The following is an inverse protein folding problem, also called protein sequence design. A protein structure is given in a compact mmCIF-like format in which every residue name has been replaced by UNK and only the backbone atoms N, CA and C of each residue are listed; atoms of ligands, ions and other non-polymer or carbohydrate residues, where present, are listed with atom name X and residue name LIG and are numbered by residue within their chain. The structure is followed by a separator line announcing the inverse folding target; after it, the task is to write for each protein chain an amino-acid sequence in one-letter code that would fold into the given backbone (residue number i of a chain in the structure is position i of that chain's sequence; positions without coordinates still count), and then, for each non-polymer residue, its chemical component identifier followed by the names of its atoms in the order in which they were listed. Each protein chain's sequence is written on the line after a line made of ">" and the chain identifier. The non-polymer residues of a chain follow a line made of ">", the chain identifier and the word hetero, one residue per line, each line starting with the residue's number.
data_IF_138053735413
#
_entry.id   IF_138053735413
#
_cell.length_a   1.000
_cell.length_b   1.000
_cell.length_c   1.000
_cell.angle_alpha   90.00
_cell.angle_beta   90.00
_cell.angle_gamma   90.00
#
_symmetry.space_group_name_H-M   'P 1'
#
loop_
_entity.id
_entity.type
_entity.pdbx_description
1 polymer ?
#
# COMPACT_ATOMS: atom_id res chain seq x y z
N UNK A 1 9.89 11.41 -4.91
CA UNK A 1 8.71 11.54 -4.51
C UNK A 1 8.02 12.50 -3.61
N UNK A 2 8.64 11.51 -2.15
CA UNK A 2 8.72 12.19 -0.59
C UNK A 2 9.43 13.73 -0.59
N UNK A 3 10.38 13.57 -1.30
CA UNK A 3 11.10 15.32 -1.69
C UNK A 3 9.67 16.29 -1.66
N UNK A 4 8.97 16.38 -2.43
CA UNK A 4 8.06 17.24 -3.00
C UNK A 4 7.02 17.66 -2.06
N UNK A 5 6.57 16.60 -0.63
CA UNK A 5 5.97 16.58 0.03
C UNK A 5 5.95 18.08 1.03
N UNK A 6 4.86 18.63 1.12
CA UNK A 6 4.94 19.68 1.98
C UNK A 6 5.68 19.74 3.36
N UNK A 7 6.75 20.50 4.08
CA UNK A 7 7.06 20.53 5.36
C UNK A 7 6.60 21.03 6.15
N UNK A 8 6.49 20.53 7.58
CA UNK A 8 5.37 20.56 8.52
C UNK A 8 5.14 22.02 8.76
N UNK A 9 6.43 23.31 8.33
CA UNK A 9 6.52 24.51 8.35
C UNK A 9 5.18 25.24 7.36
N UNK A 10 5.51 24.72 6.28
CA UNK A 10 4.09 25.02 5.07
C UNK A 10 3.08 24.66 4.92
N UNK A 11 2.86 23.37 5.97
CA UNK A 11 1.53 22.78 6.66
C UNK A 11 1.04 23.43 7.36
N UNK A 12 1.37 24.21 8.49
CA UNK A 12 1.12 24.97 9.26
C UNK A 12 0.89 26.28 8.58
N UNK A 13 1.30 27.08 8.15
CA UNK A 13 1.10 28.12 7.47
C UNK A 13 -0.24 27.80 6.32
N UNK A 14 -0.39 26.93 5.43
CA UNK A 14 -1.48 26.40 5.32
C UNK A 14 -2.59 26.50 6.34
N UNK A 15 -2.43 25.39 6.78
CA UNK A 15 -3.79 25.52 7.82
C UNK A 15 -4.17 26.79 8.87
N UNK A 16 -3.44 28.24 8.61
CA UNK A 16 -3.74 28.80 8.92
C UNK A 16 -4.60 29.69 8.34
N UNK A 17 -4.04 30.01 7.01
CA UNK A 17 -4.91 30.19 5.75
C UNK A 17 -6.28 29.59 5.81
N UNK A 18 -6.30 28.49 5.92
CA UNK A 18 -7.32 27.70 5.72
C UNK A 18 -8.90 27.88 6.77
N UNK A 19 -7.98 28.59 8.03
CA UNK A 19 -8.72 28.54 9.28
C UNK A 19 -9.22 29.87 9.07
N UNK A 20 -8.25 31.03 8.98
CA UNK A 20 -9.06 32.14 7.94
C UNK A 20 -9.99 32.28 7.52
N UNK A 21 -9.78 31.54 6.16
CA UNK A 21 -10.56 30.96 4.75
C UNK A 21 -12.10 30.59 5.20
N UNK A 22 -12.12 29.56 6.08
CA UNK A 22 -13.32 28.89 6.44
C UNK A 22 -14.06 29.47 8.03
N UNK A 23 -13.25 30.39 8.56
CA UNK A 23 -13.54 30.53 9.97
C UNK A 23 -13.96 29.75 11.05
N UNK A 24 -13.08 28.77 11.18
CA UNK A 24 -13.02 27.42 11.76
C UNK A 24 -11.28 26.58 11.85
N UNK A 25 -11.01 26.33 13.16
CA UNK A 25 -9.90 26.30 13.42
C UNK A 25 -9.48 25.00 12.85
N UNK A 26 -7.98 25.07 11.73
CA UNK A 26 -7.73 23.91 11.23
C UNK A 26 -6.44 23.72 11.75
N UNK A 27 -6.11 22.46 12.56
CA UNK A 27 -4.42 22.48 12.50
C UNK A 27 -3.79 21.39 11.83
N UNK A 28 -2.41 21.69 11.36
CA UNK A 28 -1.76 20.77 10.83
C UNK A 28 -0.61 19.95 12.14
N UNK A 29 -1.44 18.68 12.27
CA UNK A 29 -0.33 17.94 13.19
C UNK A 29 0.64 17.28 12.49
N UNK A 30 1.07 16.06 13.55
CA UNK A 30 2.55 15.93 12.80
C UNK A 30 2.52 15.40 11.17
N UNK A 31 3.34 14.72 10.40
CA UNK A 31 2.57 13.97 9.45
C UNK A 31 3.03 12.20 9.79
N UNK A 32 1.96 11.59 9.92
CA UNK A 32 2.08 10.24 10.83
C UNK A 32 3.13 9.28 9.31
N UNK A 33 3.74 8.83 10.38
CA UNK A 33 4.85 7.49 9.47
C UNK A 33 4.67 6.22 9.77
N UNK A 34 4.45 5.61 8.42
CA UNK A 34 3.64 3.99 8.13
C UNK A 34 4.63 3.42 9.39
N UNK A 35 5.76 3.36 9.84
CA UNK A 35 6.76 2.32 11.26
C UNK A 35 5.55 2.69 12.03
N UNK A 36 5.26 3.12 12.34
CA UNK A 36 4.74 3.85 13.78
C UNK A 36 3.43 3.14 13.83
N UNK A 37 2.64 3.04 13.02
CA UNK A 37 1.42 1.86 13.12
C UNK A 37 1.37 0.95 14.02
N UNK A 38 0.46 0.30 15.09
CA UNK A 38 -0.04 -0.74 15.81
C UNK A 38 -0.32 -1.55 15.29
N UNK A 39 0.21 -2.30 14.39
CA UNK A 39 -0.27 -3.43 13.20
C UNK A 39 0.00 -4.81 13.87
N UNK A 40 -1.25 -5.52 14.04
CA UNK A 40 -1.93 -7.21 14.38
C UNK A 40 -0.40 -7.98 13.82
N UNK A 41 0.15 -8.62 15.03
CA UNK A 41 1.52 -9.50 13.92
C UNK A 41 0.70 -10.22 12.53
N UNK A 42 1.51 -10.26 11.47
CA UNK A 42 1.13 -11.32 10.57
C UNK A 42 1.04 -12.74 10.77
N UNK A 43 -0.58 -13.03 10.21
CA UNK A 43 -0.99 -14.49 10.69
C UNK A 43 -0.06 -15.54 9.99
N UNK A 44 0.81 -15.53 8.98
CA UNK A 44 1.68 -16.06 8.06
C UNK A 44 2.49 -15.91 7.63
N UNK A 45 3.69 -16.22 7.69
CA UNK A 45 4.90 -16.07 7.05
C UNK A 45 5.36 -16.86 5.90
N UNK A 46 6.39 -15.84 4.93
CA UNK A 46 6.42 -16.11 3.60
C UNK A 46 7.74 -17.17 3.51
N UNK A 47 7.51 -18.18 2.86
CA UNK A 47 8.98 -19.20 3.56
C UNK A 47 10.28 -18.60 2.82
N UNK A 48 11.52 -19.67 2.90
CA UNK A 48 12.60 -18.97 2.45
C UNK A 48 12.71 -18.72 1.27
N UNK A 49 12.00 -19.83 0.52
CA UNK A 49 12.02 -19.16 -1.31
C UNK A 49 11.22 -17.80 -1.81
N UNK A 50 10.68 -17.53 -1.28
CA UNK A 50 9.89 -16.17 -1.06
C UNK A 50 10.25 -14.92 -0.47
N UNK A 51 11.39 -14.86 0.36
CA UNK A 51 11.92 -14.41 1.41
C UNK A 51 12.64 -12.89 0.86
N UNK A 52 13.21 -13.04 -0.30
CA UNK A 52 13.89 -11.76 -0.85
C UNK A 52 12.97 -10.95 -1.58
N UNK A 53 11.84 -11.18 -1.91
CA UNK A 53 10.92 -10.17 -2.66
C UNK A 53 9.66 -10.32 -1.35
N UNK A 54 9.13 -11.05 -0.34
CA UNK A 54 8.28 -10.93 0.36
C UNK A 54 8.62 -10.15 1.89
N UNK A 55 7.76 -8.93 2.34
CA UNK A 55 7.68 -8.42 3.37
C UNK A 55 6.98 -8.46 4.60
N UNK A 56 7.57 -8.53 6.15
CA UNK A 56 6.04 -8.81 6.94
C UNK A 56 6.36 -7.59 7.56
N UNK A 57 7.26 -6.34 7.05
CA UNK A 57 7.14 -5.22 7.91
C UNK A 57 6.18 -4.11 7.91
N UNK A 58 5.96 -3.31 9.11
CA UNK A 58 4.93 -2.82 9.60
C UNK A 58 5.11 -1.89 8.71
N UNK A 59 5.82 -1.41 8.00
CA UNK A 59 6.05 -0.01 6.60
C UNK A 59 5.49 -0.33 5.44
N UNK A 60 5.81 -1.88 4.79
CA UNK A 60 5.05 -2.38 4.05
C UNK A 60 3.65 -2.30 4.01
N UNK A 61 3.09 -3.25 5.24
CA UNK A 61 1.76 -3.74 5.31
C UNK A 61 1.31 -2.34 5.89
N UNK A 62 1.58 -1.29 6.50
CA UNK A 62 0.67 -0.23 6.22
C UNK A 62 0.58 0.86 4.66
N UNK A 63 1.37 0.63 4.41
CA UNK A 63 1.25 1.67 2.91
C UNK A 63 0.65 0.87 1.84
N UNK A 64 0.64 -0.46 2.02
CA UNK A 64 -0.17 -1.08 0.91
C UNK A 64 -1.78 -1.40 1.57
N UNK A 65 -2.00 -1.21 2.51
CA UNK A 65 -3.66 -1.80 2.86
C UNK A 65 -4.46 -1.24 2.77
N UNK A 66 -4.39 -0.01 1.87
CA UNK A 66 -5.26 1.04 1.71
C UNK A 66 -5.03 1.39 0.15
N UNK A 67 -6.61 2.03 -0.35
CA UNK A 67 -6.26 2.75 -1.98
C UNK A 67 -5.95 4.03 -1.15
N UNK A 68 -6.57 5.14 -2.26
CA UNK A 68 -6.76 6.73 -2.48
C UNK A 68 -7.90 7.40 -2.19
N UNK A 69 -8.88 6.07 -1.76
CA UNK A 69 -10.52 6.56 -0.90
C UNK A 69 -10.43 7.69 -0.31
N UNK A 70 -10.70 8.62 0.13
CA UNK A 70 -11.11 9.60 1.26
C UNK A 70 -11.09 8.99 2.49
N UNK A 71 -11.98 7.89 2.82
CA UNK A 71 -12.21 7.46 4.11
C UNK A 71 -10.76 7.06 3.99
N UNK A 72 -10.46 6.07 3.59
CA UNK A 72 -9.34 5.02 3.67
C UNK A 72 -7.72 5.60 3.69
N UNK A 73 -7.78 6.85 3.07
CA UNK A 73 -6.69 8.31 3.55
C UNK A 73 -6.79 8.55 4.97
N UNK A 74 -7.90 9.04 5.31
CA UNK A 74 -8.23 9.66 6.69
C UNK A 74 -7.69 8.51 7.59
N UNK A 75 -8.31 7.10 7.09
CA UNK A 75 -7.75 6.00 8.26
C UNK A 75 -6.08 6.03 8.62
N UNK A 76 -5.64 5.44 7.13
CA UNK A 76 -4.11 5.84 7.48
C UNK A 76 -4.03 7.09 8.09
N UNK A 77 -3.88 8.07 7.67
CA UNK A 77 -3.54 9.51 8.29
C UNK A 77 -3.96 9.34 9.93
N UNK A 78 -4.51 8.55 10.50
CA UNK A 78 -4.87 8.26 12.04
C UNK A 78 -4.17 6.87 12.25
N UNK A 79 -3.67 5.85 11.33
CA UNK A 79 -2.56 4.69 11.90
C UNK A 79 -3.84 3.85 11.84
N UNK A 80 -4.87 3.92 11.30
CA UNK A 80 -6.29 3.22 11.63
C UNK A 80 -6.13 1.94 10.84
N UNK A 81 -5.85 0.76 10.82
CA UNK A 81 -5.54 -0.80 10.30
C UNK A 81 -6.35 -1.33 10.84
N UNK A 82 -7.16 -1.60 11.26
CA UNK A 82 -8.41 -2.99 11.89
C UNK A 82 -8.21 -4.24 11.71
N UNK A 83 -7.95 -4.25 9.68
CA UNK A 83 -7.47 -5.92 9.39
C UNK A 83 -5.94 -4.98 8.06
N UNK A 84 -5.08 -5.31 8.59
CA UNK A 84 -3.46 -4.83 7.66
C UNK A 84 -3.32 -6.09 7.16
N UNK A 85 -2.67 -6.23 5.71
CA UNK A 85 -2.35 -7.64 5.25
C UNK A 85 -1.31 -8.03 6.24
N UNK A 86 -1.37 -9.51 5.81
CA UNK A 86 0.24 -10.17 6.57
C UNK A 86 1.07 -10.09 5.92
N UNK A 87 1.25 -10.28 4.56
CA UNK A 87 2.82 -10.00 3.55
C UNK A 87 2.34 -9.15 2.63
N UNK A 88 3.55 -8.70 1.97
CA UNK A 88 3.24 -7.70 0.99
C UNK A 88 4.70 -8.33 0.07
N UNK A 89 4.36 -9.07 -1.01
CA UNK A 89 5.53 -9.41 -1.70
C UNK A 89 5.65 -7.81 -3.56
N UNK A 90 7.27 -7.99 -3.77
CA UNK A 90 7.22 -7.48 -5.25
C UNK A 90 8.41 -7.92 -5.89
N UNK A 91 7.34 -9.33 -6.32
CA UNK A 91 8.01 -10.00 -7.23
C UNK A 91 8.68 -8.83 -8.56
N UNK A 92 10.01 -9.41 -9.51
CA UNK A 92 10.84 -8.75 -9.93
C UNK A 92 10.18 -9.09 -10.98
N UNK A 93 9.83 -10.48 -12.03
CA UNK A 93 9.55 -11.13 -13.18
C UNK A 93 8.06 -11.84 -12.53
N UNK A 94 7.73 -12.77 -14.03
CA UNK A 94 6.64 -13.54 -14.26
C UNK A 94 6.79 -15.07 -13.09
N UNK A 95 7.77 -15.07 -13.04
CA UNK A 95 8.53 -16.25 -12.27
C UNK A 95 8.15 -16.20 -10.69
N UNK A 96 8.69 -15.01 -10.08
CA UNK A 96 8.26 -14.65 -8.59
C UNK A 96 6.74 -14.87 -8.37
N UNK A 97 6.28 -13.76 -9.52
CA UNK A 97 4.71 -13.78 -9.87
C UNK A 97 4.11 -15.14 -9.63
N UNK A 98 4.19 -16.23 -10.37
CA UNK A 98 3.68 -17.37 -10.30
C UNK A 98 3.76 -18.09 -8.97
N UNK A 99 5.34 -17.89 -8.33
CA UNK A 99 5.47 -19.18 -7.34
C UNK A 99 4.77 -17.97 -6.09
N UNK A 100 4.47 -16.74 -5.91
CA UNK A 100 3.95 -15.95 -5.30
C UNK A 100 2.33 -16.63 -5.17
N UNK A 101 1.91 -17.02 -6.25
CA UNK A 101 0.53 -17.10 -6.11
C UNK A 101 0.65 -18.74 -6.13
N UNK A 102 1.27 -19.08 -6.46
CA UNK A 102 1.03 -20.98 -6.07
C UNK A 102 1.22 -20.78 -4.49
N UNK A 103 2.11 -20.77 -4.18
CA UNK A 103 2.20 -20.68 -2.41
C UNK A 103 0.61 -19.92 -1.79
N UNK A 104 0.02 -18.86 -2.09
CA UNK A 104 -0.86 -18.51 -1.66
C UNK A 104 -2.35 -19.59 -2.51
N UNK A 105 -2.22 -20.12 -3.33
CA UNK A 105 -3.17 -20.93 -3.87
C UNK A 105 -3.15 -22.55 -2.90
N UNK A 106 -1.76 -22.77 -2.88
CA UNK A 106 -1.71 -24.15 -2.06
C UNK A 106 -2.13 -23.67 -0.17
N UNK A 107 -2.11 -22.50 -0.07
CA UNK A 107 -2.77 -22.43 1.36
C UNK A 107 -4.26 -21.86 1.69
N UNK A 108 -4.99 -21.57 0.33
CA UNK A 108 -6.09 -20.50 0.40
C UNK A 108 -5.86 -19.36 0.91
N UNK A 109 -4.86 -18.77 0.94
CA UNK A 109 -4.54 -16.93 1.39
C UNK A 109 -5.27 -16.08 0.44
N UNK A 110 -6.14 -15.03 0.97
CA UNK A 110 -5.82 -14.15 -0.10
C UNK A 110 -4.98 -13.75 -0.63
N UNK A 111 -5.52 -12.94 -1.92
CA UNK A 111 -4.29 -12.62 -2.78
C UNK A 111 -5.06 -10.92 -3.54
N UNK A 112 -4.22 -9.75 -3.21
CA UNK A 112 -4.42 -8.83 -3.48
C UNK A 112 -3.84 -7.98 -4.49
N UNK A 113 -4.02 -7.73 -5.73
CA UNK A 113 -2.91 -7.38 -7.04
C UNK A 113 -3.03 -5.90 -6.37
N UNK A 114 -1.65 -5.37 -6.24
CA UNK A 114 -1.62 -4.00 -6.03
C UNK A 114 -0.56 -2.99 -7.02
N UNK A 115 -0.94 -1.90 -7.63
CA UNK A 115 -0.71 -1.25 -8.54
C UNK A 115 0.29 0.09 -8.01
N UNK A 116 -0.38 0.76 -8.20
CA UNK A 116 0.04 2.51 -7.42
C UNK A 116 -0.82 2.83 -6.42
N UNK A 117 -1.76 1.89 -5.90
CA UNK A 117 -2.63 2.11 -4.98
C UNK A 117 -3.43 3.42 -4.66
N UNK A 118 -3.42 4.08 -6.21
CA UNK A 118 -4.29 5.16 -6.87
C UNK A 118 -6.15 4.54 -6.66
N UNK A 119 -6.47 3.54 -5.84
CA UNK A 119 -8.17 3.14 -6.09
C UNK A 119 -8.75 4.19 -5.13
N UNK A 120 -9.60 4.54 -5.68
CA UNK A 120 -10.57 5.22 -5.02
C UNK A 120 -12.28 4.55 -4.28
N UNK A 121 -11.95 3.40 -5.04
CA UNK A 121 -13.27 2.54 -4.52
C UNK A 121 -13.35 1.32 -3.80
N UNK A 122 -12.25 1.45 -2.89
CA UNK A 122 -12.01 0.83 -2.15
C UNK A 122 -11.53 -0.79 -1.90
N UNK A 123 -11.36 -1.22 -3.22
CA UNK A 123 -10.60 -2.39 -4.08
C UNK A 123 -9.63 -3.01 -3.54
N UNK A 124 -8.72 -2.27 -2.71
CA UNK A 124 -7.22 -2.90 -2.17
C UNK A 124 -7.33 -3.51 -0.65
N UNK A 125 -8.60 -2.97 -0.19
CA UNK A 125 -8.15 -3.46 1.53
C UNK A 125 -8.51 -4.46 1.49
N UNK A 126 -7.62 -5.36 2.74
CA UNK A 126 -7.55 -6.63 3.20
C UNK A 126 -9.28 -7.07 3.44
N UNK A 127 -9.98 -8.19 3.04
CA UNK A 127 -11.32 -8.47 3.50
C UNK A 127 -11.30 -8.85 4.91
N UNK A 128 -12.10 -8.64 5.83
CA UNK A 128 -12.20 -8.91 7.14
C UNK A 128 -12.11 -10.28 7.36
N UNK A 129 -13.15 -11.22 6.50
CA UNK A 129 -13.61 -12.36 6.75
C UNK A 129 -13.53 -13.37 5.61
N UNK A 130 -12.00 -13.28 4.98
CA UNK A 130 -11.52 -14.21 4.17
C UNK A 130 -10.35 -14.70 4.67
N UNK A 131 -9.42 -14.56 5.50
CA UNK A 131 -8.45 -15.39 5.85
C UNK A 131 -6.85 -14.27 5.91
N UNK A 132 -5.65 -14.81 5.73
CA UNK A 132 -4.66 -14.16 5.90
C UNK A 132 -4.42 -13.36 4.32
N UNK A 133 -3.65 -12.32 4.43
CA UNK A 133 -3.65 -11.93 3.02
C UNK A 133 -2.73 -11.49 2.54
N UNK A 134 -2.11 -11.63 1.33
CA UNK A 134 -0.99 -11.17 0.49
C UNK A 134 -1.19 -10.26 -0.46
N UNK A 135 -0.88 -9.07 -0.42
CA UNK A 135 -0.71 -8.07 -1.14
C UNK A 135 0.45 -8.68 -2.09
N UNK A 136 0.16 -8.52 -3.68
CA UNK A 136 1.11 -8.69 -4.46
C UNK A 136 1.14 -7.36 -5.29
N UNK A 137 2.46 -6.44 -4.40
CA UNK A 137 2.81 -5.52 -5.55
C UNK A 137 3.18 -5.34 -6.89
N UNK A 138 3.08 -4.70 -8.26
CA UNK A 138 3.88 -5.01 -9.24
C UNK A 138 4.72 -3.51 -9.45
N UNK A 139 5.02 -3.28 -8.60
CA UNK A 139 6.19 -1.73 -8.40
C UNK A 139 7.34 -1.70 -9.12
N UNK A 140 7.59 -3.26 -9.18
CA UNK A 140 9.04 -3.86 -9.69
C UNK A 140 9.02 -4.52 -11.44
N UNK A 141 7.73 -4.61 -11.71
CA UNK A 141 7.57 -5.53 -13.21
C UNK A 141 7.49 -3.68 -13.87
N UNK A 142 8.46 -2.84 -14.40
CA UNK A 142 7.83 -1.35 -14.60
C UNK A 142 9.09 -1.47 -15.86
N UNK A 143 9.29 -1.90 -16.51
CA UNK A 143 9.85 -2.46 -18.12
C UNK A 143 9.13 -2.54 -18.76
N UNK A 144 9.19 -1.78 -20.15
CA UNK A 144 8.91 -2.05 -21.68
C UNK A 144 9.40 -3.16 -22.22
N UNK A 145 9.15 -4.40 -22.85
CA UNK A 145 9.32 -5.31 -22.88
C UNK A 145 9.44 -5.56 -24.45
N UNK A 146 8.90 -5.38 -25.20
CA UNK A 146 8.80 -5.16 -26.80
C UNK A 146 7.58 -3.97 -27.22
N UNK A 147 8.32 -3.33 -28.34
CA UNK A 147 7.32 -1.90 -28.80
C UNK A 147 7.09 -2.97 -30.27
N UNK A 148 5.67 -3.17 -30.88
CA UNK A 148 5.49 -3.34 -32.20
C UNK A 148 4.99 -2.09 -32.95
N UNK A 149 6.09 -1.71 -33.32
CA UNK A 149 5.74 -0.44 -34.46
C UNK A 149 3.94 -0.46 -36.05
N UNK A 150 4.04 -2.00 -36.01
CA UNK A 150 2.94 -2.15 -36.72
C UNK A 150 1.87 -2.23 -36.19
N UNK A 151 1.63 -2.35 -34.93
CA UNK A 151 0.23 -2.64 -34.43
C UNK A 151 -0.19 -1.43 -33.58
N UNK A 152 1.19 -0.88 -33.43
CA UNK A 152 1.70 0.57 -32.65
C UNK A 152 1.20 -0.02 -30.70
N UNK A 153 1.35 -1.23 -30.22
CA UNK A 153 1.56 -1.71 -29.31
C UNK A 153 2.61 -2.11 -28.61
N UNK A 154 2.69 -1.55 -27.17
CA UNK A 154 3.83 -1.73 -25.91
C UNK A 154 3.30 -2.25 -24.90
#
# INVERSE_FOLDING_TARGET
>A
MESEEPTDGERKVLAQKLSEQYGTAITAGPTPRAEDADLRPPRILPPDALAEWCSTSTYERASHAYGAHFTERIRAFNLDFPNPPDVVAHPRNENEVVTTLDWCNEHSYVVVPYGGGSSVVWGLAPPEDLGPTVIVSLDRLDQVLEIDEVSRAA
#
